data_IF_388494689663
#
_entry.id   IF_388494689663
#
_cell.length_a   1.000
_cell.length_b   1.000
_cell.length_c   1.000
_cell.angle_alpha   90.00
_cell.angle_beta   90.00
_cell.angle_gamma   90.00
#
_symmetry.space_group_name_H-M   'P 1'
#
loop_
_entity.id
_entity.type
_entity.pdbx_description
1 polymer ?
#
# COMPACT_ATOMS: atom_id res chain seq x y z
N UNK A 1 -29.15 -7.13 34.42
CA UNK A 1 -29.72 -5.67 33.82
C UNK A 1 -29.84 -6.09 32.06
N UNK A 2 -30.73 -5.52 31.53
CA UNK A 2 -31.06 -6.11 30.36
C UNK A 2 -30.15 -5.30 29.40
N UNK A 3 -29.17 -5.14 28.30
CA UNK A 3 -28.50 -4.61 27.31
C UNK A 3 -29.53 -4.49 26.32
N UNK A 4 -29.46 -3.08 25.89
CA UNK A 4 -30.14 -2.62 24.92
C UNK A 4 -29.60 -3.12 23.04
N UNK A 5 -30.90 -3.77 22.81
CA UNK A 5 -30.34 -4.04 21.56
C UNK A 5 -29.87 -3.34 20.71
N UNK A 6 -29.00 -3.62 19.58
CA UNK A 6 -28.91 -2.43 18.39
C UNK A 6 -29.93 -1.98 17.38
N UNK A 7 -29.85 -0.68 17.08
CA UNK A 7 -30.72 -0.62 16.43
C UNK A 7 -31.08 -1.32 14.24
N UNK A 8 -32.05 -2.33 14.30
CA UNK A 8 -32.34 -2.84 13.58
C UNK A 8 -31.61 -2.42 11.70
N UNK A 9 -32.17 -1.23 11.75
CA UNK A 9 -32.12 -0.54 10.79
C UNK A 9 -30.57 0.30 10.33
N UNK A 10 -29.43 0.41 11.39
CA UNK A 10 -28.79 1.58 11.45
C UNK A 10 -27.64 0.85 12.08
N UNK A 11 -27.68 -0.46 12.56
CA UNK A 11 -26.38 -1.09 13.08
C UNK A 11 -26.03 -0.52 14.25
N UNK A 12 -26.22 0.45 14.91
CA UNK A 12 -25.56 1.08 15.77
C UNK A 12 -25.84 0.27 17.03
N UNK A 13 -25.28 -0.19 18.11
CA UNK A 13 -25.42 -0.85 19.31
C UNK A 13 -24.36 0.32 20.56
N UNK A 14 -25.52 0.63 21.56
CA UNK A 14 -24.97 1.13 22.38
C UNK A 14 -24.09 1.04 23.79
N UNK A 15 -23.60 -0.29 23.87
CA UNK A 15 -23.19 -1.15 24.73
C UNK A 15 -22.06 -2.40 25.09
N UNK A 16 -21.29 -2.54 24.17
CA UNK A 16 -20.74 -3.35 24.41
C UNK A 16 -19.33 -2.92 23.35
N UNK A 17 -17.99 -3.24 23.84
CA UNK A 17 -16.45 -3.52 23.47
C UNK A 17 -16.63 -3.89 22.71
N UNK A 18 -16.86 -3.77 21.59
CA UNK A 18 -16.35 -4.55 19.81
C UNK A 18 -16.45 -6.35 19.61
N UNK A 19 -17.30 -6.80 20.20
CA UNK A 19 -18.48 -8.11 20.26
C UNK A 19 -19.54 -7.78 19.41
N UNK A 20 -19.81 -8.95 18.43
CA UNK A 20 -21.09 -9.22 17.63
C UNK A 20 -22.10 -9.79 18.74
N UNK A 21 -23.30 -9.33 18.87
CA UNK A 21 -24.21 -10.32 18.64
C UNK A 21 -24.34 -11.57 17.72
N UNK A 22 -24.70 -12.74 18.44
CA UNK A 22 -25.07 -13.86 17.50
C UNK A 22 -25.62 -13.52 16.67
N UNK A 23 -24.61 -13.97 14.75
CA UNK A 23 -25.78 -13.72 13.69
C UNK A 23 -25.44 -12.39 13.25
N UNK A 24 -24.76 -11.60 13.55
CA UNK A 24 -24.15 -10.30 12.82
C UNK A 24 -22.56 -10.49 12.67
N UNK A 25 -22.17 -10.32 11.41
CA UNK A 25 -20.66 -9.76 11.07
C UNK A 25 -20.31 -8.53 11.50
N UNK A 26 -19.18 -8.63 11.93
CA UNK A 26 -18.05 -7.42 11.67
C UNK A 26 -17.09 -7.82 10.81
N UNK A 27 -17.06 -6.64 9.90
CA UNK A 27 -16.12 -6.91 8.48
C UNK A 27 -14.42 -6.29 8.85
N UNK A 28 -14.04 -5.94 10.00
CA UNK A 28 -13.01 -5.73 10.59
C UNK A 28 -12.34 -6.30 12.28
N UNK A 29 -11.34 -7.15 11.69
CA UNK A 29 -10.50 -8.25 12.54
C UNK A 29 -9.85 -6.86 14.05
N UNK A 30 -9.55 -5.59 12.91
CA UNK A 30 -8.68 -4.55 14.09
C UNK A 30 -9.17 -3.63 14.84
N UNK A 31 -10.43 -3.27 14.18
CA UNK A 31 -11.33 -2.12 15.12
C UNK A 31 -13.03 -2.19 14.35
N UNK A 32 -13.60 -3.21 15.32
CA UNK A 32 -15.19 -3.08 15.25
C UNK A 32 -15.86 -2.23 15.48
N UNK A 33 -16.15 -0.56 14.77
CA UNK A 33 -17.28 0.22 15.21
C UNK A 33 -18.97 0.09 15.13
N UNK A 34 -18.62 -1.46 14.22
CA UNK A 34 -20.40 -1.38 14.06
C UNK A 34 -20.74 -3.27 14.06
N UNK A 35 -21.59 -3.89 13.90
CA UNK A 35 -22.57 -4.81 13.75
C UNK A 35 -22.96 -4.22 12.86
N UNK A 36 -22.28 -4.89 11.35
CA UNK A 36 -22.61 -3.93 9.54
C UNK A 36 -23.58 -4.85 9.13
N UNK A 37 -23.80 -5.90 9.52
CA UNK A 37 -24.82 -6.92 8.85
C UNK A 37 -25.32 -8.18 9.87
N UNK A 38 -26.79 -8.57 9.77
CA UNK A 38 -27.18 -9.29 10.44
C UNK A 38 -27.65 -10.57 9.03
N UNK A 39 -26.75 -10.94 8.96
CA UNK A 39 -26.43 -12.45 8.03
C UNK A 39 -26.54 -13.83 8.40
N UNK A 40 -27.40 -13.62 10.17
CA UNK A 40 -27.74 -15.42 10.52
C UNK A 40 -26.81 -15.92 10.60
N UNK A 41 -26.79 -17.05 11.69
CA UNK A 41 -25.92 -18.24 11.42
C UNK A 41 -26.45 -19.77 11.60
N UNK A 42 -25.79 -20.56 11.43
CA UNK A 42 -25.68 -22.09 11.45
C UNK A 42 -25.38 -22.61 12.21
N UNK A 43 -25.41 -24.14 12.37
CA UNK A 43 -24.65 -25.01 12.85
C UNK A 43 -24.05 -24.20 14.65
N UNK A 44 -25.30 -24.32 15.54
CA UNK A 44 -24.70 -23.69 16.41
C UNK A 44 -24.12 -22.38 16.60
N UNK A 45 -24.00 -21.52 15.18
CA UNK A 45 -23.74 -20.43 14.92
C UNK A 45 -21.90 -20.34 14.86
N UNK A 46 -21.55 -21.76 14.80
CA UNK A 46 -20.04 -22.05 13.59
C UNK A 46 -19.77 -21.52 12.67
N UNK A 47 -20.78 -21.44 12.34
CA UNK A 47 -20.78 -20.61 10.61
C UNK A 47 -21.85 -19.37 9.96
N UNK A 48 -21.45 -18.62 9.37
CA UNK A 48 -22.23 -17.60 9.13
C UNK A 48 -23.00 -18.02 7.52
N UNK A 49 -23.98 -17.87 8.01
CA UNK A 49 -24.84 -17.82 6.24
C UNK A 49 -24.40 -16.67 5.36
N UNK A 50 -24.96 -17.06 4.05
CA UNK A 50 -24.29 -16.22 2.96
C UNK A 50 -25.11 -16.06 2.12
N UNK A 51 -26.66 -16.22 2.14
CA UNK A 51 -27.93 -16.18 0.93
C UNK A 51 -27.90 -15.13 0.46
N UNK A 52 -28.96 -14.54 -0.46
CA UNK A 52 -29.00 -13.33 -1.70
C UNK A 52 -29.97 -12.85 -0.50
N UNK A 53 -31.50 -13.41 0.36
CA UNK A 53 -31.98 -13.17 0.86
C UNK A 53 -31.68 -12.17 2.40
N UNK A 54 -30.54 -12.31 2.60
CA UNK A 54 -29.87 -12.81 3.90
C UNK A 54 -30.33 -13.07 5.23
N UNK A 55 -30.35 -13.22 6.27
CA UNK A 55 -30.65 -14.14 7.71
C UNK A 55 -31.86 -14.67 7.11
N UNK A 56 -32.97 -14.23 7.05
CA UNK A 56 -34.43 -14.71 6.72
C UNK A 56 -34.33 -16.14 5.84
N UNK A 57 -33.36 -15.43 4.50
CA UNK A 57 -33.16 -16.56 3.59
C UNK A 57 -32.52 -17.92 4.40
N UNK A 58 -32.14 -17.86 4.96
CA UNK A 58 -30.96 -19.03 5.90
C UNK A 58 -31.97 -20.10 6.91
N UNK A 59 -31.46 -21.02 6.61
CA UNK A 59 -32.08 -22.66 7.31
C UNK A 59 -31.21 -21.98 8.39
N UNK A 60 -31.73 -21.63 9.84
CA UNK A 60 -30.63 -21.82 10.87
C UNK A 60 -30.07 -23.28 11.39
N UNK A 61 -30.79 -24.22 10.80
CA UNK A 61 -30.06 -25.71 11.17
C UNK A 61 -28.67 -26.29 10.47
N UNK A 62 -29.60 -26.03 9.18
CA UNK A 62 -28.90 -26.17 7.91
C UNK A 62 -27.45 -25.73 6.70
N UNK A 63 -27.75 -24.42 7.34
CA UNK A 63 -27.04 -23.07 6.60
C UNK A 63 -27.92 -23.15 5.11
N UNK A 64 -28.79 -23.81 4.48
CA UNK A 64 -29.67 -23.78 3.26
C UNK A 64 -30.14 -22.51 3.29
N UNK A 65 -30.13 -21.84 1.99
CA UNK A 65 -30.94 -20.69 1.07
C UNK A 65 -32.13 -21.00 0.95
N UNK A 66 -33.36 -20.63 1.51
CA UNK A 66 -34.48 -21.07 0.89
C UNK A 66 -35.01 -20.43 -0.33
N UNK A 67 -34.37 -19.52 -0.97
CA UNK A 67 -34.34 -19.46 -2.38
C UNK A 67 -33.44 -20.26 -3.34
N UNK A 68 -32.43 -21.16 -2.58
CA UNK A 68 -31.30 -21.62 -3.59
C UNK A 68 -30.63 -20.93 -4.28
N UNK A 69 -30.28 -19.37 -3.37
CA UNK A 69 -29.23 -18.53 -3.85
C UNK A 69 -28.95 -18.03 -3.41
N UNK A 70 -27.48 -17.82 -3.59
CA UNK A 70 -26.28 -17.43 -2.56
C UNK A 70 -26.40 -15.88 -2.67
N UNK A 71 -25.08 -14.89 -1.79
CA UNK A 71 -24.92 -13.89 -2.52
C UNK A 71 -23.87 -13.48 -3.11
N UNK A 72 -23.80 -12.61 -3.74
CA UNK A 72 -22.88 -12.51 -5.17
C UNK A 72 -21.85 -12.67 -5.14
N UNK A 73 -21.31 -12.21 -4.00
CA UNK A 73 -19.32 -12.76 -3.43
C UNK A 73 -19.81 -14.20 -3.14
N UNK A 74 -20.52 -15.08 -2.73
CA UNK A 74 -19.98 -16.79 -2.39
C UNK A 74 -20.72 -17.56 -3.80
N UNK A 75 -20.67 -18.94 -3.56
CA UNK A 75 -20.75 -20.07 -3.92
C UNK A 75 -20.75 -21.70 -3.11
N UNK A 76 -20.85 -22.36 -3.79
CA UNK A 76 -20.47 -23.85 -3.34
C UNK A 76 -21.68 -23.93 -2.06
N UNK A 77 -21.47 -24.94 -1.40
CA UNK A 77 -22.16 -25.91 -0.68
C UNK A 77 -22.88 -24.68 0.49
N UNK A 78 -23.86 -24.61 0.83
CA UNK A 78 -24.39 -23.70 1.91
C UNK A 78 -23.73 -21.91 2.07
N UNK A 79 -23.29 -21.73 0.45
CA UNK A 79 -22.55 -20.50 0.35
C UNK A 79 -21.46 -20.45 1.33
N UNK A 80 -20.27 -21.07 1.45
CA UNK A 80 -19.17 -21.04 2.04
C UNK A 80 -18.02 -20.81 1.82
N UNK A 81 -18.07 -20.71 -0.02
CA UNK A 81 -16.79 -20.68 -1.02
C UNK A 81 -17.15 -19.26 -0.89
N UNK A 82 -16.03 -18.33 -0.71
CA UNK A 82 -15.69 -17.12 -1.30
C UNK A 82 -15.32 -17.24 -2.70
N UNK A 83 -15.95 -16.45 -3.68
CA UNK A 83 -15.40 -16.16 -5.46
C UNK A 83 -14.31 -15.00 -5.47
N UNK A 84 -14.15 -13.98 -4.55
CA UNK A 84 -12.98 -13.26 -4.47
C UNK A 84 -11.96 -13.62 -3.78
N UNK A 85 -10.67 -13.60 -4.77
CA UNK A 85 -9.25 -13.63 -4.29
C UNK A 85 -8.41 -12.24 -4.25
N UNK A 86 -7.91 -11.76 -3.16
CA UNK A 86 -6.93 -10.66 -3.29
C UNK A 86 -5.67 -10.74 -2.66
N UNK A 87 -4.92 -9.85 -3.39
CA UNK A 87 -3.09 -10.09 -3.00
C UNK A 87 -2.74 -8.43 -2.92
N UNK A 88 -1.95 -8.17 -1.51
CA UNK A 88 -1.38 -6.79 -1.36
C UNK A 88 0.07 -7.06 -1.22
N UNK A 89 0.23 -6.38 -1.75
CA UNK A 89 1.96 -5.97 -1.88
C UNK A 89 2.51 -5.14 -0.51
N UNK A 90 3.29 -5.90 -0.16
CA UNK A 90 4.32 -4.68 0.94
C UNK A 90 4.28 -3.41 -0.31
N UNK A 91 4.45 -2.89 0.27
CA UNK A 91 4.85 -0.92 -0.72
C UNK A 91 5.29 0.05 0.43
N UNK A 92 6.30 0.86 -0.67
CA UNK A 92 6.11 2.34 0.45
C UNK A 92 4.60 3.11 0.45
N UNK A 93 4.95 3.63 1.94
CA UNK A 93 3.88 4.70 2.26
C UNK A 93 3.43 5.81 1.16
N UNK A 94 2.28 6.22 0.74
CA UNK A 94 1.30 6.69 -0.09
C UNK A 94 0.96 6.01 -1.33
N UNK A 95 1.63 4.50 -1.42
CA UNK A 95 1.28 4.07 -2.56
C UNK A 95 0.81 2.44 -2.38
N UNK A 96 -0.12 1.87 -3.02
CA UNK A 96 -0.94 0.82 -3.00
C UNK A 96 -0.52 -0.22 -4.27
N UNK A 97 -0.23 -1.44 -3.94
CA UNK A 97 -0.25 -2.32 -5.25
C UNK A 97 -0.61 -3.84 -5.18
N UNK A 98 -2.15 -3.86 -5.94
CA UNK A 98 -3.09 -5.16 -5.38
C UNK A 98 -3.22 -5.69 -6.35
N UNK A 99 -3.85 -7.02 -6.43
CA UNK A 99 -4.71 -7.39 -7.58
C UNK A 99 -6.29 -8.02 -6.15
N UNK A 100 -7.06 -7.76 -7.36
CA UNK A 100 -8.09 -8.89 -6.78
C UNK A 100 -8.88 -9.75 -8.18
N UNK A 101 -9.35 -11.15 -7.77
CA UNK A 101 -9.44 -11.79 -8.85
C UNK A 101 -11.22 -11.97 -8.63
N UNK A 102 -12.08 -12.50 -9.05
CA UNK A 102 -13.42 -12.94 -8.93
C UNK A 102 -13.61 -14.37 -9.96
N UNK A 103 -13.96 -15.46 -9.46
CA UNK A 103 -14.37 -16.28 -10.25
C UNK A 103 -16.06 -16.58 -10.33
N UNK A 104 -16.21 -16.74 -11.53
CA UNK A 104 -17.74 -16.78 -12.00
C UNK A 104 -18.35 -18.10 -11.69
N UNK A 105 -19.56 -18.52 -10.99
CA UNK A 105 -20.07 -19.77 -11.30
C UNK A 105 -19.97 -20.68 -12.69
N UNK A 106 -19.57 -21.85 -12.80
CA UNK A 106 -20.31 -22.26 -13.68
C UNK A 106 -21.22 -21.95 -14.73
N UNK A 107 -21.31 -22.17 -16.09
CA UNK A 107 -21.73 -21.10 -17.17
C UNK A 107 -22.31 -19.76 -17.26
N UNK A 108 -21.83 -18.92 -16.01
CA UNK A 108 -21.51 -17.44 -15.58
C UNK A 108 -20.87 -16.71 -16.69
N UNK A 109 -20.85 -16.03 -17.78
CA UNK A 109 -20.16 -15.13 -18.46
C UNK A 109 -19.73 -13.76 -17.51
N UNK A 110 -18.69 -13.27 -17.54
CA UNK A 110 -18.36 -12.17 -16.69
C UNK A 110 -17.87 -11.13 -18.49
N UNK A 111 -18.15 -10.07 -17.76
CA UNK A 111 -17.49 -8.45 -18.88
C UNK A 111 -16.02 -8.47 -18.24
N UNK A 112 -15.39 -8.12 -19.21
CA UNK A 112 -14.31 -7.70 -19.24
C UNK A 112 -13.80 -6.50 -18.58
N UNK A 113 -14.97 -6.03 -17.75
CA UNK A 113 -15.09 -4.14 -17.47
C UNK A 113 -15.67 -4.66 -15.64
N UNK A 114 -15.91 -5.57 -15.52
CA UNK A 114 -17.23 -5.94 -14.25
C UNK A 114 -16.64 -6.06 -13.08
N UNK A 115 -15.21 -6.15 -13.17
CA UNK A 115 -14.65 -5.31 -11.81
C UNK A 115 -13.77 -4.47 -11.65
N UNK A 116 -13.78 -3.61 -10.53
CA UNK A 116 -13.44 -1.97 -10.43
C UNK A 116 -12.80 -1.80 -8.66
N UNK A 117 -11.79 -1.33 -8.54
CA UNK A 117 -11.52 -0.79 -6.93
C UNK A 117 -11.40 0.46 -6.98
N UNK A 118 -11.63 0.88 -5.39
CA UNK A 118 -12.00 2.09 -5.43
C UNK A 118 -11.53 2.40 -3.22
N UNK A 119 -11.10 3.29 -2.99
CA UNK A 119 -10.36 4.12 -1.89
C UNK A 119 -12.03 4.07 -1.43
N UNK A 120 -12.50 3.19 0.08
CA UNK A 120 -13.23 3.83 0.87
C UNK A 120 -14.38 3.05 0.20
N UNK A 121 -15.80 3.39 0.43
CA UNK A 121 -17.27 2.47 0.26
C UNK A 121 -17.88 3.39 -1.17
N UNK A 122 -16.89 4.65 -1.63
CA UNK A 122 -17.34 4.65 -3.01
C UNK A 122 -17.82 4.14 -4.23
N UNK A 123 -19.24 3.85 -4.75
CA UNK A 123 -18.96 2.96 -5.83
C UNK A 123 -19.62 3.87 -7.14
N UNK A 124 -18.91 5.01 -7.02
CA UNK A 124 -19.21 5.99 -8.16
C UNK A 124 -17.46 6.21 -8.39
N UNK A 125 -17.15 6.88 -9.41
CA UNK A 125 -16.01 7.61 -9.73
C UNK A 125 -15.40 8.39 -8.55
N UNK A 126 -13.98 9.02 -8.77
CA UNK A 126 -13.22 7.75 -9.43
C UNK A 126 -12.40 6.60 -9.10
N UNK A 127 -12.91 5.65 -10.10
CA UNK A 127 -11.79 4.34 -9.72
C UNK A 127 -10.78 4.34 -9.55
N UNK A 128 -9.90 3.22 -8.98
CA UNK A 128 -8.68 2.92 -8.90
C UNK A 128 -8.18 2.48 -10.39
N UNK A 129 -6.84 3.16 -10.55
CA UNK A 129 -5.89 2.80 -11.88
C UNK A 129 -5.77 1.42 -12.50
N UNK A 130 -6.64 0.96 -12.84
CA UNK A 130 -5.97 -1.14 -13.70
C UNK A 130 -4.82 -0.92 -14.21
N UNK A 131 -3.86 -1.63 -13.75
CA UNK A 131 -2.67 -1.46 -14.37
C UNK A 131 -2.86 -2.85 -15.34
N UNK A 132 -3.32 -4.02 -15.63
CA UNK A 132 -3.01 -5.29 -15.89
C UNK A 132 -4.66 -6.04 -15.84
N UNK A 133 -5.26 -6.25 -16.82
CA UNK A 133 -6.39 -7.65 -16.66
C UNK A 133 -5.75 -8.40 -17.28
N UNK A 134 -6.20 -9.88 -16.73
CA UNK A 134 -6.28 -11.50 -16.98
C UNK A 134 -7.89 -12.02 -16.83
N UNK A 135 -8.28 -12.52 -18.28
CA UNK A 135 -9.46 -13.19 -18.07
C UNK A 135 -9.14 -15.32 -18.08
N UNK A 136 -9.22 -15.87 -17.20
CA UNK A 136 -8.81 -17.24 -17.30
C UNK A 136 -10.43 -17.84 -17.09
N UNK A 137 -10.82 -18.32 -17.83
CA UNK A 137 -11.84 -19.06 -18.05
C UNK A 137 -13.13 -18.38 -17.33
N UNK A 138 -13.90 -18.52 -16.13
CA UNK A 138 -14.67 -17.88 -15.76
C UNK A 138 -14.03 -17.02 -14.36
N UNK A 139 -12.51 -16.89 -14.48
CA UNK A 139 -11.94 -15.96 -13.57
C UNK A 139 -11.65 -14.78 -14.45
N UNK A 140 -12.00 -13.62 -13.64
CA UNK A 140 -11.54 -12.23 -13.47
C UNK A 140 -10.15 -12.21 -12.94
N UNK A 141 -9.06 -11.52 -12.86
CA UNK A 141 -7.70 -11.20 -12.41
C UNK A 141 -7.02 -9.76 -12.64
N UNK A 142 -7.13 -8.63 -11.86
CA UNK A 142 -7.08 -7.61 -12.18
C UNK A 142 -6.11 -7.47 -11.04
N UNK A 143 -5.04 -6.37 -11.61
CA UNK A 143 -3.88 -5.56 -10.99
C UNK A 143 -4.16 -3.98 -11.03
N UNK A 144 -3.86 -3.95 -10.04
CA UNK A 144 -4.01 -1.70 -9.63
C UNK A 144 -3.29 -1.32 -9.08
N UNK A 145 -3.21 0.25 -9.38
CA UNK A 145 -1.91 0.52 -8.29
C UNK A 145 -2.69 1.95 -8.49
N UNK A 146 -2.60 2.62 -7.26
CA UNK A 146 -3.14 3.62 -6.66
C UNK A 146 -1.56 4.43 -5.99
N UNK A 147 -1.11 5.99 -6.57
CA UNK A 147 -0.52 6.71 -5.80
C UNK A 147 -1.46 7.46 -5.35
N UNK A 148 -0.63 8.42 -4.02
CA UNK A 148 -1.78 8.87 -3.21
C UNK A 148 -2.11 8.73 -2.26
N UNK A 149 -2.22 8.69 -1.34
CA UNK A 149 -3.43 7.96 0.13
C UNK A 149 -3.51 9.14 1.02
N UNK A 150 -4.34 9.71 1.19
CA UNK A 150 -4.35 10.38 2.34
C UNK A 150 -4.50 9.96 3.88
N UNK A 151 -5.46 9.91 4.47
CA UNK A 151 -5.54 9.47 5.81
C UNK A 151 -6.12 7.95 5.16
N UNK A 152 -5.35 6.89 6.26
CA UNK A 152 -5.51 5.45 5.67
C UNK A 152 -7.00 4.87 5.73
N UNK A 153 -7.58 4.86 4.46
CA UNK A 153 -8.80 4.20 4.01
C UNK A 153 -8.77 2.87 3.53
N UNK A 154 -9.62 2.11 4.03
CA UNK A 154 -9.77 0.79 3.35
C UNK A 154 -10.22 0.61 1.54
N UNK A 155 -9.30 -0.07 1.04
CA UNK A 155 -9.37 -0.19 -0.55
C UNK A 155 -10.69 -1.10 -0.72
N UNK A 156 -11.55 -1.02 -1.24
CA UNK A 156 -12.46 -2.26 -1.76
C UNK A 156 -12.23 -2.67 -3.61
N UNK A 157 -12.32 -3.38 -3.50
CA UNK A 157 -12.33 -4.42 -4.77
C UNK A 157 -14.24 -4.50 -5.22
N UNK A 158 -14.83 -4.25 -6.09
CA UNK A 158 -16.26 -4.91 -6.48
C UNK A 158 -15.99 -5.19 -7.71
N UNK A 159 -17.95 -6.06 -7.88
CA UNK A 159 -18.08 -6.49 -9.01
C UNK A 159 -19.77 -6.68 -8.89
N UNK A 160 -19.49 -6.26 -10.11
CA UNK A 160 -21.31 -5.71 -10.45
C UNK A 160 -21.43 -4.55 -10.81
N UNK A 161 -22.75 -4.29 -10.89
CA UNK A 161 -23.78 -2.97 -11.09
C UNK A 161 -24.22 -2.56 -9.87
N UNK A 162 -23.22 -1.75 -9.03
CA UNK A 162 -24.00 -0.92 -7.49
C UNK A 162 -25.34 -1.15 -7.72
N UNK A 163 -26.38 -0.60 -8.98
CA UNK A 163 -27.71 -0.40 -8.31
C UNK A 163 -28.18 -1.65 -8.52
N UNK A 164 -27.81 -3.29 -8.73
CA UNK A 164 -28.33 -4.01 -9.14
C UNK A 164 -27.92 -5.33 -7.60
N UNK A 165 -28.86 -5.60 -6.67
CA UNK A 165 -28.16 -6.41 -5.62
C UNK A 165 -28.14 -7.55 -6.17
N UNK A 166 -28.43 -8.41 -6.88
CA UNK A 166 -28.42 -9.46 -7.42
C UNK A 166 -27.19 -9.70 -7.95
N UNK A 167 -26.15 -8.93 -8.58
CA UNK A 167 -25.13 -9.02 -9.04
C UNK A 167 -24.11 -8.35 -8.31
N UNK A 168 -24.36 -7.68 -7.63
CA UNK A 168 -23.15 -6.29 -7.05
C UNK A 168 -22.61 -7.67 -5.87
N UNK A 169 -21.17 -7.56 -5.88
CA UNK A 169 -20.78 -7.76 -4.26
C UNK A 169 -19.01 -6.80 -4.36
N UNK A 170 -18.83 -7.25 -3.04
CA UNK A 170 -17.19 -6.36 -2.71
C UNK A 170 -16.77 -6.71 -1.62
N UNK A 171 -15.16 -6.74 -1.77
CA UNK A 171 -14.38 -7.69 -0.70
C UNK A 171 -13.44 -6.22 -0.59
N UNK A 172 -13.65 -6.00 0.91
CA UNK A 172 -12.39 -5.21 1.01
C UNK A 172 -11.13 -5.68 1.41
N UNK A 173 -9.96 -5.32 0.75
CA UNK A 173 -8.48 -5.47 0.70
C UNK A 173 -8.01 -5.35 2.94
N UNK A 174 -6.95 -6.70 2.68
CA UNK A 174 -6.61 -6.82 3.99
C UNK A 174 -5.62 -5.33 4.75
N UNK A 175 -5.57 -4.85 5.85
CA UNK A 175 -4.75 -3.99 6.25
C UNK A 175 -3.18 -3.78 5.73
N UNK A 176 -2.88 -2.71 5.41
CA UNK A 176 -1.50 -2.50 4.33
C UNK A 176 -0.34 -2.57 4.94
N UNK A 177 0.52 -3.24 5.18
CA UNK A 177 1.77 -3.43 5.50
C UNK A 177 3.17 -2.56 4.67
N UNK A 178 3.68 -1.62 5.11
CA UNK A 178 4.36 -0.49 5.02
C UNK A 178 5.93 -1.13 5.13
N UNK A 179 6.91 -1.09 4.02
CA UNK A 179 8.22 -0.36 4.25
C UNK A 179 8.46 0.95 5.17
N UNK A 180 9.01 0.50 5.92
CA UNK A 180 9.89 1.77 5.84
C UNK A 180 11.30 2.22 5.56
N UNK A 181 10.46 3.80 5.16
CA UNK A 181 11.42 4.22 4.82
C UNK A 181 13.20 4.10 5.05
N UNK A 182 14.23 4.53 3.99
CA UNK A 182 15.94 4.40 4.63
C UNK A 182 16.21 5.75 4.95
N UNK A 183 16.48 5.61 5.97
CA UNK A 183 16.89 6.87 6.74
C UNK A 183 18.41 6.70 6.89
N UNK A 184 19.21 7.71 5.66
CA UNK A 184 20.62 7.86 5.90
C UNK A 184 21.32 8.19 7.33
N UNK A 185 22.11 7.89 8.00
CA UNK A 185 22.82 8.61 9.32
C UNK A 185 24.16 9.05 8.87
N UNK A 186 25.16 8.98 8.15
CA UNK A 186 26.00 8.81 7.42
C UNK A 186 26.24 10.42 7.00
N UNK A 187 27.66 11.49 7.53
CA UNK A 187 27.65 12.67 7.06
C UNK A 187 28.14 12.19 5.87
N UNK A 188 28.12 13.02 4.43
CA UNK A 188 28.76 12.92 3.31
C UNK A 188 30.09 13.82 3.58
N UNK A 189 30.95 13.33 2.95
CA UNK A 189 32.66 14.33 3.11
C UNK A 189 32.88 14.96 1.49
N UNK A 190 33.27 16.31 1.89
CA UNK A 190 33.93 16.71 0.66
C UNK A 190 35.49 15.83 0.71
N UNK A 191 35.30 15.76 -0.93
CA UNK A 191 36.49 15.07 -1.56
C UNK A 191 37.33 16.17 -1.86
N UNK A 192 36.30 16.94 -2.53
CA UNK A 192 37.55 17.85 -3.81
C UNK A 192 36.47 19.22 -3.92
N UNK A 193 36.88 20.83 -4.02
CA UNK A 193 35.57 21.77 -4.38
C UNK A 193 37.03 22.72 -4.62
N UNK A 194 36.11 23.57 -5.82
CA UNK A 194 37.21 24.41 -6.52
C UNK A 194 35.95 25.80 -6.97
N UNK A 195 36.20 26.41 -7.67
CA UNK A 195 35.08 27.85 -7.67
C UNK A 195 33.74 27.79 -7.96
N UNK A 196 33.55 26.29 -9.45
CA UNK A 196 32.62 26.31 -9.46
C UNK A 196 31.70 24.37 -9.68
N UNK A 197 32.27 23.97 -9.07
CA UNK A 197 32.23 22.44 -8.49
C UNK A 197 32.71 21.78 -7.42
N UNK A 198 32.38 21.50 -6.62
CA UNK A 198 32.26 20.38 -5.63
C UNK A 198 32.07 18.63 -5.89
N UNK A 199 33.51 18.19 -5.27
CA UNK A 199 33.50 16.26 -5.29
C UNK A 199 32.66 15.38 -4.03
N UNK A 200 31.25 15.09 -4.18
CA UNK A 200 30.79 14.65 -2.70
C UNK A 200 30.75 13.47 -2.72
N UNK A 201 31.57 12.25 -1.31
CA UNK A 201 31.60 11.34 -1.37
C UNK A 201 30.60 10.59 -0.13
N UNK A 202 30.30 9.57 -0.11
CA UNK A 202 29.50 9.20 1.07
C UNK A 202 29.25 7.51 0.81
N UNK A 203 29.47 6.96 2.14
CA UNK A 203 29.29 5.52 2.04
C UNK A 203 28.20 4.99 1.97
N UNK A 204 27.55 3.84 1.56
CA UNK A 204 26.43 3.45 1.37
C UNK A 204 25.99 3.24 2.68
N UNK A 205 24.27 2.93 2.40
CA UNK A 205 23.60 2.52 3.64
C UNK A 205 23.80 1.35 4.14
N UNK A 206 23.95 0.87 5.70
CA UNK A 206 23.72 -0.16 5.80
C UNK A 206 23.14 -0.16 7.61
N UNK A 207 22.32 -1.48 6.97
CA UNK A 207 21.33 -1.89 7.97
C UNK A 207 21.34 -2.12 9.22
N UNK A 208 22.94 -2.49 9.70
CA UNK A 208 23.52 -2.55 11.00
C UNK A 208 23.44 -0.98 11.64
N UNK A 209 23.62 0.08 10.63
CA UNK A 209 24.23 1.40 11.20
C UNK A 209 23.16 2.30 11.33
N UNK A 210 22.06 2.34 10.16
CA UNK A 210 20.64 3.44 9.48
C UNK A 210 19.84 2.88 9.79
N UNK A 211 18.62 3.24 9.65
CA UNK A 211 17.36 2.63 9.63
C UNK A 211 16.42 2.01 8.48
N UNK A 212 15.36 1.82 8.61
CA UNK A 212 14.59 1.46 7.89
C UNK A 212 14.62 0.54 6.68
N UNK A 213 13.94 0.06 6.01
CA UNK A 213 14.17 -0.85 5.12
C UNK A 213 14.64 -0.86 3.70
N UNK A 214 15.57 -1.69 3.10
CA UNK A 214 16.20 -2.06 2.08
C UNK A 214 15.28 -2.75 1.18
N UNK A 215 15.38 -3.14 -0.11
CA UNK A 215 17.12 -3.10 -0.90
C UNK A 215 17.27 -1.18 -1.00
N UNK A 216 18.30 -0.64 -0.91
CA UNK A 216 18.67 0.07 -1.55
C UNK A 216 18.86 0.14 -3.09
N UNK A 217 18.36 1.11 -3.92
CA UNK A 217 18.90 1.07 -5.35
C UNK A 217 19.47 2.55 -5.50
N UNK A 218 19.30 3.78 -4.86
CA UNK A 218 19.57 4.89 -4.84
C UNK A 218 20.27 5.82 -4.02
N UNK A 219 20.30 6.96 -4.43
CA UNK A 219 20.57 7.82 -3.44
C UNK A 219 19.55 9.19 -4.29
N UNK A 220 19.49 10.72 -3.31
CA UNK A 220 19.00 11.93 -4.10
C UNK A 220 20.12 12.81 -3.08
N UNK A 221 21.00 13.41 -3.99
CA UNK A 221 21.79 14.33 -3.27
C UNK A 221 20.61 15.78 -3.43
N UNK A 222 20.73 16.34 -2.08
CA UNK A 222 20.45 17.88 -2.26
C UNK A 222 21.58 19.30 -2.26
N UNK A 223 21.83 19.38 -2.72
CA UNK A 223 22.46 20.86 -2.52
C UNK A 223 21.72 22.19 -2.08
N UNK A 224 21.93 22.61 -1.14
CA UNK A 224 21.33 23.97 -1.06
C UNK A 224 22.19 25.32 -0.47
N UNK A 225 21.86 26.29 -0.94
CA UNK A 225 22.35 27.50 -1.08
C UNK A 225 21.48 28.48 0.33
N UNK A 226 21.70 28.35 1.56
CA UNK A 226 20.68 28.99 2.67
C UNK A 226 19.86 27.99 2.53
N UNK A 227 18.48 28.87 2.14
CA UNK A 227 17.65 27.55 2.23
C UNK A 227 17.13 27.36 0.90
N UNK A 228 17.79 27.53 -0.42
CA UNK A 228 17.17 27.37 -1.61
C UNK A 228 17.95 25.97 -2.26
N UNK A 229 16.94 25.32 -2.46
CA UNK A 229 17.89 23.76 -3.20
C UNK A 229 18.17 24.22 -4.99
N UNK A 230 19.36 24.39 -4.47
CA UNK A 230 20.34 25.01 -5.85
C UNK A 230 20.22 23.59 -6.82
N UNK A 231 20.50 22.28 -6.16
CA UNK A 231 20.80 20.74 -7.02
C UNK A 231 19.62 20.17 -6.25
N UNK A 232 18.94 19.05 -7.15
CA UNK A 232 18.69 18.19 -6.28
C UNK A 232 18.96 16.95 -7.66
N UNK A 233 19.73 15.76 -7.05
CA UNK A 233 19.73 14.46 -7.96
C UNK A 233 20.21 13.54 -7.72
N UNK A 234 19.05 12.35 -8.55
CA UNK A 234 19.36 11.28 -8.30
C UNK A 234 20.62 10.20 -8.38
N UNK A 235 21.09 9.28 -7.74
CA UNK A 235 22.43 8.75 -8.21
C UNK A 235 22.07 7.18 -7.53
N UNK A 236 22.11 6.59 -9.06
CA UNK A 236 22.37 4.89 -8.40
C UNK A 236 23.40 3.98 -7.63
N UNK A 237 22.58 3.30 -6.48
CA UNK A 237 23.23 2.67 -5.86
C UNK A 237 24.51 1.71 -6.57
N UNK A 238 25.72 1.37 -6.07
CA UNK A 238 26.56 0.19 -6.90
C UNK A 238 26.09 -0.93 -7.04
N UNK A 239 25.68 -1.17 -8.13
CA UNK A 239 24.94 -3.08 -8.32
C UNK A 239 25.47 -3.69 -7.58
N UNK A 240 24.59 -4.05 -6.64
CA UNK A 240 24.89 -5.95 -5.69
C UNK A 240 24.34 -6.60 -7.00
N UNK A 241 25.52 -7.15 -7.79
CA UNK A 241 25.72 -8.46 -8.56
C UNK A 241 24.87 -9.35 -7.65
N UNK A 242 23.72 -10.15 -7.79
CA UNK A 242 23.70 -11.05 -7.28
C UNK A 242 24.04 -12.23 -8.58
N UNK A 243 24.85 -12.91 -8.08
CA UNK A 243 25.47 -14.18 -8.35
C UNK A 243 26.72 -14.39 -8.20
N UNK A 244 26.78 -15.66 -7.33
CA UNK A 244 28.49 -16.26 -6.84
C UNK A 244 29.26 -15.43 -6.01
N UNK A 245 29.17 -15.78 -4.37
CA UNK A 245 30.23 -15.99 -4.01
C UNK A 245 31.51 -14.26 -4.33
N UNK A 246 30.71 -13.28 -3.18
CA UNK A 246 31.64 -11.84 -3.53
C UNK A 246 31.84 -11.90 -1.83
N UNK A 247 33.03 -11.48 -1.71
CA UNK A 247 33.87 -11.48 -0.50
C UNK A 247 32.88 -10.06 0.37
N UNK A 248 33.61 -9.58 1.40
CA UNK A 248 33.21 -8.63 1.90
C UNK A 248 34.17 -7.20 1.40
N UNK A 249 34.47 -7.19 0.52
CA UNK A 249 35.03 -6.11 0.31
C UNK A 249 34.77 -5.55 -0.69
N UNK A 250 33.46 -5.52 -0.85
CA UNK A 250 32.52 -4.40 -2.17
C UNK A 250 31.29 -3.53 -1.45
N UNK A 251 31.14 -3.72 0.33
CA UNK A 251 30.31 -2.85 0.85
C UNK A 251 31.25 -1.27 1.22
N UNK A 252 32.17 -1.76 1.07
CA UNK A 252 33.19 -0.37 1.33
C UNK A 252 33.58 0.98 0.35
N UNK A 253 32.16 0.76 -0.78
CA UNK A 253 32.65 1.24 -2.24
C UNK A 253 32.01 2.52 -1.67
N UNK A 254 32.90 4.12 -1.50
CA UNK A 254 32.06 5.41 -1.28
C UNK A 254 31.28 5.64 -2.76
N UNK A 255 30.17 6.24 -2.73
CA UNK A 255 29.20 6.61 -3.47
C UNK A 255 29.68 7.81 -3.78
N UNK A 256 29.71 8.56 -5.19
CA UNK A 256 30.67 9.91 -5.49
C UNK A 256 29.30 10.94 -6.31
N UNK A 257 29.83 12.04 -6.33
CA UNK A 257 28.60 12.70 -7.25
C UNK A 257 30.00 14.03 -7.54
N UNK A 258 29.64 14.34 -8.18
CA UNK A 258 30.14 16.01 -8.80
C UNK A 258 29.43 16.97 -9.36
N UNK A 259 29.21 17.59 -8.35
CA UNK A 259 28.57 18.43 -8.45
C UNK A 259 28.93 19.86 -9.23
N UNK A 260 28.04 20.89 -9.99
CA UNK A 260 28.81 21.70 -10.75
C UNK A 260 27.50 22.85 -11.17
N UNK A 261 28.34 24.11 -11.83
CA UNK A 261 28.10 24.89 -11.99
C UNK A 261 27.44 25.95 -10.42
N UNK A 262 28.50 26.16 -9.89
CA UNK A 262 28.31 26.38 -8.06
C UNK A 262 28.72 27.86 -8.47
N UNK A 263 28.35 28.68 -7.85
CA UNK A 263 28.76 30.23 -7.45
C UNK A 263 29.93 30.40 -6.66
N UNK A 264 31.03 31.27 -7.01
CA UNK A 264 31.86 31.72 -6.29
C UNK A 264 31.63 32.43 -5.13
N UNK A 265 31.90 31.88 -3.84
CA UNK A 265 31.88 32.60 -2.39
C UNK A 265 31.02 32.05 -1.64
N UNK A 266 29.42 32.00 -2.27
CA UNK A 266 28.33 31.23 -1.34
C UNK A 266 29.05 29.76 -0.80
N UNK A 267 27.98 29.55 0.45
CA UNK A 267 27.85 28.50 1.68
C UNK A 267 26.85 27.51 1.20
N UNK A 268 27.27 26.47 0.76
CA UNK A 268 26.63 25.28 0.58
C UNK A 268 26.25 24.45 1.51
N UNK A 269 25.25 23.57 1.64
CA UNK A 269 24.97 22.68 2.53
C UNK A 269 24.47 21.36 1.71
N UNK A 270 25.40 19.96 1.84
CA UNK A 270 24.23 18.95 1.27
C UNK A 270 24.39 17.71 2.01
N UNK A 271 23.55 17.38 1.43
CA UNK A 271 22.43 16.35 2.25
C UNK A 271 22.04 15.24 1.32
N UNK A 272 21.65 13.80 2.17
CA UNK A 272 21.84 12.59 1.32
C UNK A 272 20.30 12.06 1.48
N UNK A 273 19.55 11.86 0.65
CA UNK A 273 18.56 11.12 1.05
C UNK A 273 19.19 9.50 0.56
N UNK A 274 18.37 7.58 1.22
CA UNK A 274 18.68 6.95 0.94
C UNK A 274 17.27 6.70 0.06
N UNK A 275 17.32 5.84 -1.19
CA UNK A 275 16.14 5.81 -2.06
C UNK A 275 16.38 3.73 -2.41
N UNK A 276 15.28 4.02 -1.85
CA UNK A 276 14.43 1.42 -1.67
C UNK A 276 14.32 1.46 -2.97
N UNK A 277 13.75 0.20 -2.95
CA UNK A 277 13.31 0.06 -4.08
C UNK A 277 11.56 0.94 -4.18
N UNK A 278 11.10 0.50 -5.34
CA UNK A 278 9.37 0.98 -5.39
C UNK A 278 9.27 2.24 -5.66
N UNK A 279 7.75 2.56 -6.09
CA UNK A 279 7.04 4.03 -5.68
C UNK A 279 7.48 4.24 -4.46
N UNK A 280 7.64 6.10 -4.24
CA UNK A 280 7.83 6.68 -3.08
C UNK A 280 8.65 6.26 -2.41
N UNK A 281 10.51 5.83 -2.51
CA UNK A 281 11.12 4.64 -1.56
C UNK A 281 12.38 5.36 -1.41
N UNK A 282 12.24 6.94 -1.51
CA UNK A 282 13.12 8.36 -1.01
C UNK A 282 12.68 8.01 0.72
N UNK A 283 13.66 8.05 1.31
CA UNK A 283 13.23 8.50 2.81
C UNK A 283 14.01 10.03 3.24
N UNK A 284 14.14 9.83 4.21
CA UNK A 284 15.01 11.52 4.72
C UNK A 284 15.92 11.65 4.60
N UNK A 285 15.87 12.94 4.57
CA UNK A 285 17.27 13.58 4.30
C UNK A 285 18.50 13.25 5.36
N UNK A 286 19.43 12.79 5.45
CA UNK A 286 20.67 12.31 6.77
C UNK A 286 21.20 13.69 6.83
N UNK A 287 22.19 13.68 7.86
CA UNK A 287 22.99 14.80 8.37
C UNK A 287 23.40 15.86 7.04
N UNK A 288 23.67 17.07 7.24
CA UNK A 288 23.89 18.06 6.42
C UNK A 288 26.14 18.37 6.54
N UNK A 289 26.72 18.05 4.99
CA UNK A 289 27.39 19.06 5.50
C UNK A 289 27.72 20.33 4.94
N UNK A 290 28.45 21.03 4.96
CA UNK A 290 28.60 22.39 5.06
C UNK A 290 29.87 22.72 4.25
N UNK A 291 30.30 23.68 3.03
CA UNK A 291 31.46 24.12 2.70
C UNK A 291 31.03 25.17 1.91
N UNK A 292 32.16 26.32 1.91
CA UNK A 292 32.21 27.84 1.14
C UNK A 292 32.87 27.17 0.20
N UNK A 293 32.16 27.64 -1.13
CA UNK A 293 33.57 27.58 -2.12
C UNK A 293 34.40 28.71 -2.71
N UNK A 294 35.20 28.59 -3.63
CA UNK A 294 36.31 29.54 -3.72
C UNK A 294 35.52 30.72 -3.76
N UNK A 295 36.53 31.81 -3.32
CA UNK A 295 36.47 33.23 -3.80
C UNK A 295 36.75 33.39 -4.98
N UNK A 296 36.07 33.99 -5.84
CA UNK A 296 36.18 34.67 -7.04
C UNK A 296 37.88 35.56 -6.83
N UNK A 297 38.48 35.69 -7.53
CA UNK A 297 39.59 36.93 -7.20
C UNK A 297 39.36 37.93 -7.80
N UNK A 298 38.38 39.04 -7.32
CA UNK A 298 38.54 40.13 -7.79
C UNK A 298 40.12 40.96 -8.39
N UNK A 299 40.34 40.45 -9.33
CA UNK A 299 41.53 41.35 -9.67
C UNK A 299 41.05 42.72 -9.85
N UNK A 300 41.53 43.89 -8.85
CA UNK A 300 41.38 45.37 -8.74
C UNK A 300 42.14 45.58 -9.82
#
# INVERSE_FOLDING_TARGET
MNGTPCLKDSGYCDEVEGQCDLGYVTESVEFPSNCMTFSGCFSSCSKTCHCSGGAEDCNFLTGDCLSSTCHPRWTGDQCQTDRFETRLEKTNPGVAIFSCSFTASSGQSLPSDYMQAAVGKSTTEPWIIRISSDTSGTTLNYSFIHEYMGPEEPIYCFVGVPESSSEFAFVTLPPRDFFVLPSYNGVPELLEFGYYHAAIGWRQWDPSSDTGDGPIVGYKIYVRSGSNVVLAKEVQAPSIVTNTKRSAENATEMVMYNVKGLEAGPTYSVQIAAIRDGINGEGEQGPALTFTSRQGWHLK
#
